data_IF_752623179420
#
_entry.id   IF_752623179420
#
_cell.length_a   1.000
_cell.length_b   1.000
_cell.length_c   1.000
_cell.angle_alpha   90.00
_cell.angle_beta   90.00
_cell.angle_gamma   90.00
#
_symmetry.space_group_name_H-M   'P 1'
#
loop_
_entity.id
_entity.type
_entity.pdbx_description
1 polymer ?
#
# COMPACT_ATOMS: atom_id res chain seq x y z
N UNK A 1 14.80 19.26 19.44
CA UNK A 1 15.50 18.78 18.24
C UNK A 1 14.39 19.00 17.33
N UNK A 2 14.43 19.65 16.75
CA UNK A 2 13.50 19.90 15.96
C UNK A 2 13.32 18.74 14.65
N UNK A 3 12.18 17.71 14.58
CA UNK A 3 12.16 16.52 13.95
C UNK A 3 12.51 17.07 12.66
N UNK A 4 13.44 16.40 11.82
CA UNK A 4 14.03 16.62 10.35
C UNK A 4 12.70 16.37 9.22
N UNK A 5 11.79 17.23 8.87
CA UNK A 5 10.41 16.76 8.08
C UNK A 5 11.60 16.04 6.87
N UNK A 6 11.37 14.96 6.43
CA UNK A 6 12.16 14.62 5.11
C UNK A 6 10.89 15.14 4.17
N UNK A 7 11.64 15.92 3.50
CA UNK A 7 10.82 16.50 2.39
C UNK A 7 10.51 15.44 1.21
N UNK A 8 9.64 14.13 1.44
CA UNK A 8 9.32 13.18 0.34
C UNK A 8 8.77 14.17 -0.77
N UNK A 9 8.96 13.26 -1.80
CA UNK A 9 7.90 13.77 -3.31
C UNK A 9 6.58 13.64 -2.61
N UNK A 10 6.05 13.72 -1.91
CA UNK A 10 4.73 13.41 -1.50
C UNK A 10 3.96 14.80 -0.53
N UNK A 11 4.48 15.94 -1.29
CA UNK A 11 3.91 16.91 -0.87
C UNK A 11 2.79 17.60 -0.16
N UNK A 12 1.61 16.55 -0.74
CA UNK A 12 0.18 17.30 -0.15
C UNK A 12 -0.33 16.73 1.00
N UNK A 13 -0.85 16.87 1.85
CA UNK A 13 -1.55 16.32 2.89
C UNK A 13 -2.51 15.51 2.52
N UNK A 14 -2.73 14.28 3.46
CA UNK A 14 -4.33 13.17 2.84
C UNK A 14 -5.33 13.28 3.07
N UNK A 15 -5.69 14.17 4.57
CA UNK A 15 -6.06 14.75 5.30
C UNK A 15 -7.50 15.07 4.62
N UNK A 16 -7.52 15.84 3.49
CA UNK A 16 -8.29 16.48 3.05
C UNK A 16 -9.26 15.92 1.69
N UNK A 17 -8.79 14.47 1.54
CA UNK A 17 -8.67 13.55 0.17
C UNK A 17 -9.91 12.62 0.85
N UNK A 18 -10.96 11.84 -0.14
CA UNK A 18 -11.11 10.67 0.18
C UNK A 18 -9.98 9.51 0.88
N UNK A 19 -9.39 9.76 0.40
CA UNK A 19 -8.29 8.72 1.28
C UNK A 19 -7.95 9.14 2.31
N UNK A 20 -8.29 9.79 2.79
CA UNK A 20 -7.78 9.74 4.58
C UNK A 20 -9.39 9.00 5.31
N UNK A 21 -9.14 8.23 6.23
CA UNK A 21 -9.54 7.48 7.12
C UNK A 21 -9.20 7.24 8.70
N UNK A 22 -9.52 8.12 10.02
CA UNK A 22 -9.17 7.79 10.79
C UNK A 22 -8.72 6.73 11.51
N UNK A 23 -7.77 6.50 11.43
CA UNK A 23 -7.33 4.86 12.21
C UNK A 23 -7.89 3.23 11.25
N UNK A 24 -7.82 4.10 9.76
CA UNK A 24 -8.01 3.46 8.62
C UNK A 24 -6.71 2.55 7.92
N UNK A 25 -5.70 2.79 8.65
CA UNK A 25 -4.31 2.28 8.53
C UNK A 25 -4.52 0.45 9.75
N UNK A 26 -5.37 0.93 10.58
CA UNK A 26 -5.76 0.18 11.35
C UNK A 26 -7.05 -1.00 11.15
N UNK A 27 -7.96 -0.60 10.03
CA UNK A 27 -8.83 -1.24 9.85
C UNK A 27 -9.10 -2.73 9.20
N UNK A 28 -9.01 -3.96 9.61
CA UNK A 28 -8.79 -4.71 9.37
C UNK A 28 -9.54 -5.01 8.16
N UNK A 29 -10.53 -5.12 7.99
CA UNK A 29 -11.47 -4.81 7.10
C UNK A 29 -11.58 -4.46 5.45
N UNK A 30 -10.42 -3.37 5.71
CA UNK A 30 -10.31 -2.48 4.36
C UNK A 30 -9.01 -3.59 3.85
N UNK A 31 -8.50 -4.59 3.90
CA UNK A 31 -7.79 -5.45 3.79
C UNK A 31 -8.03 -6.50 2.83
N UNK A 32 -7.25 -6.09 1.60
CA UNK A 32 -8.38 -7.75 0.42
C UNK A 32 -7.89 -9.20 0.86
N UNK A 33 -7.19 -9.19 1.82
CA UNK A 33 -6.48 -10.54 2.37
C UNK A 33 -5.98 -10.62 3.85
N UNK A 34 -6.51 -11.90 4.55
CA UNK A 34 -5.13 -11.71 5.58
C UNK A 34 -3.51 -11.66 5.18
N UNK A 35 -3.22 -11.96 4.15
CA UNK A 35 -1.75 -11.95 3.50
C UNK A 35 -1.27 -10.44 3.50
N UNK A 36 -2.68 -9.14 2.97
CA UNK A 36 -1.88 -8.45 3.25
C UNK A 36 -2.00 -7.44 4.45
N UNK A 37 -2.58 -8.03 5.70
CA UNK A 37 -2.94 -7.28 6.85
C UNK A 37 -1.12 -7.24 7.85
N UNK A 38 -0.44 -8.07 7.01
CA UNK A 38 1.23 -7.75 7.76
C UNK A 38 1.23 -6.37 7.40
N UNK A 39 0.88 -6.02 6.43
CA UNK A 39 1.23 -4.38 6.14
C UNK A 39 0.30 -3.18 6.84
N UNK A 40 -0.54 -4.28 8.08
CA UNK A 40 -1.14 -3.21 8.52
C UNK A 40 -0.44 -1.88 9.58
N UNK A 41 -0.94 -0.75 9.84
CA UNK A 41 -0.12 0.05 10.73
C UNK A 41 -0.37 -0.58 12.28
N UNK A 42 0.72 -0.92 12.66
CA UNK A 42 1.55 -1.43 13.99
C UNK A 42 2.56 -0.53 14.62
N UNK A 43 1.62 0.49 15.79
CA UNK A 43 2.88 1.65 16.43
C UNK A 43 3.67 0.74 17.03
N UNK A 44 3.51 -0.81 17.51
CA UNK A 44 5.05 -0.93 17.76
C UNK A 44 6.42 -1.66 16.66
N UNK A 45 5.76 -1.53 15.49
CA UNK A 45 6.66 -2.04 14.44
C UNK A 45 6.93 -0.31 13.74
N UNK A 46 8.39 -0.27 13.89
CA UNK A 46 9.07 0.24 12.84
C UNK A 46 9.06 0.09 10.76
N UNK A 47 8.45 0.74 10.29
CA UNK A 47 8.27 0.38 9.16
C UNK A 47 9.66 0.34 8.14
N UNK A 48 10.24 -0.37 7.19
CA UNK A 48 11.48 -0.46 6.51
C UNK A 48 10.83 -0.88 4.71
N UNK A 49 11.45 0.05 4.07
CA UNK A 49 11.42 -0.31 2.72
C UNK A 49 11.58 -1.99 2.10
N UNK A 50 11.90 -2.60 2.98
CA UNK A 50 11.47 -3.98 2.58
C UNK A 50 10.48 -4.99 3.78
N UNK A 51 10.06 -4.36 4.56
CA UNK A 51 8.66 -4.31 5.45
C UNK A 51 7.89 -3.06 5.87
N UNK A 52 7.61 -2.48 4.80
CA UNK A 52 6.55 -1.53 4.82
C UNK A 52 5.28 -1.53 5.52
N UNK A 53 4.33 -0.58 5.82
CA UNK A 53 2.95 -0.51 6.22
C UNK A 53 2.59 0.79 6.05
N UNK A 54 0.94 0.82 6.18
CA UNK A 54 0.12 2.18 5.59
C UNK A 54 0.74 2.91 6.98
N UNK A 55 0.24 4.18 6.53
CA UNK A 55 -0.21 4.92 7.77
C UNK A 55 -1.19 4.96 8.91
N UNK A 56 -1.27 5.47 9.91
CA UNK A 56 -2.71 5.39 10.73
C UNK A 56 -3.66 5.73 10.19
N UNK A 57 -3.89 6.76 9.29
CA UNK A 57 -4.72 7.43 8.89
C UNK A 57 -5.39 7.09 7.59
N UNK A 58 -4.80 6.28 6.59
CA UNK A 58 -5.22 5.76 5.74
C UNK A 58 -6.36 5.13 5.12
N UNK A 59 -7.09 5.53 4.41
CA UNK A 59 -8.44 5.08 4.23
C UNK A 59 -7.82 3.55 2.70
N UNK A 60 -6.87 2.27 3.45
CA UNK A 60 -6.24 1.12 2.82
C UNK A 60 -7.43 0.33 1.76
N UNK A 61 -9.20 0.68 1.63
CA UNK A 61 -9.86 -0.10 1.13
C UNK A 61 -9.61 0.82 0.01
N UNK A 62 -9.94 2.07 0.33
CA UNK A 62 -10.01 3.16 -1.46
C UNK A 62 -8.84 3.23 -1.73
N UNK A 63 -7.91 3.09 -1.39
CA UNK A 63 -6.40 2.98 -1.87
C UNK A 63 -6.75 1.79 -3.33
N UNK A 64 -6.99 0.63 -2.39
CA UNK A 64 -7.25 -0.33 -2.84
C UNK A 64 -8.28 -0.41 -4.19
N UNK A 65 -9.28 -0.08 -4.05
CA UNK A 65 -10.49 0.24 -5.37
C UNK A 65 -9.67 1.20 -6.51
N UNK A 66 -9.03 2.17 -5.94
CA UNK A 66 -8.71 3.11 -6.84
C UNK A 66 -7.49 2.66 -7.70
N UNK A 67 -6.69 1.87 -7.37
CA UNK A 67 -5.70 0.92 -7.62
C UNK A 67 -6.01 -0.19 -8.29
N UNK A 68 -7.02 -0.55 -8.38
CA UNK A 68 -7.68 -1.76 -9.33
C UNK A 68 -8.40 -1.00 -10.46
N UNK A 69 -9.03 0.35 -10.19
CA UNK A 69 -10.09 0.88 -11.43
C UNK A 69 -9.31 1.69 -11.87
N UNK A 70 -8.22 2.21 -11.26
CA UNK A 70 -7.96 3.93 -12.33
C UNK A 70 -6.32 3.51 -11.76
N UNK A 71 -5.33 2.38 -12.07
CA UNK A 71 -4.24 2.06 -12.17
C UNK A 71 -3.42 3.39 -13.50
N UNK A 72 -1.83 3.41 -12.77
CA UNK A 72 -0.71 4.14 -13.66
C UNK A 72 -0.64 3.11 -14.67
N UNK A 73 0.17 1.84 -13.84
CA UNK A 73 0.42 0.51 -14.52
C UNK A 73 -0.31 -0.74 -14.09
N UNK A 74 -0.03 -1.67 -15.43
CA UNK A 74 -0.64 -2.63 -14.96
C UNK A 74 0.32 -3.77 -15.62
N UNK A 75 0.98 -4.91 -15.09
CA UNK A 75 1.32 -5.62 -15.04
C UNK A 75 0.97 -7.38 -15.08
N UNK A 76 1.34 -8.19 -15.91
CA UNK A 76 1.09 -9.19 -15.92
C UNK A 76 2.24 -10.27 -15.33
N UNK A 77 2.16 -10.72 -14.50
CA UNK A 77 3.61 -11.90 -14.10
C UNK A 77 3.15 -12.97 -14.91
N UNK A 78 3.56 -13.62 -15.69
CA UNK A 78 3.46 -14.89 -16.22
C UNK A 78 3.79 -15.63 -15.60
N UNK A 79 4.99 -16.09 -14.52
CA UNK A 79 5.53 -16.48 -13.42
C UNK A 79 4.38 -17.22 -12.50
N UNK A 80 4.17 -16.39 -12.00
CA UNK A 80 3.17 -16.61 -10.56
C UNK A 80 1.61 -16.72 -11.23
N UNK A 81 1.52 -16.02 -12.36
CA UNK A 81 -0.17 -15.99 -13.21
C UNK A 81 -0.87 -14.68 -12.37
N UNK A 82 -0.39 -13.62 -12.33
CA UNK A 82 -0.60 -12.34 -11.35
C UNK A 82 -0.86 -11.24 -12.13
N UNK A 83 -2.10 -10.34 -11.57
CA UNK A 83 -2.26 -9.32 -11.96
C UNK A 83 -1.92 -8.53 -11.10
N UNK A 84 -0.63 -7.40 -11.56
CA UNK A 84 -0.33 -6.58 -10.49
C UNK A 84 -0.38 -5.28 -10.89
N UNK A 85 -1.14 -4.65 -10.18
CA UNK A 85 -1.68 -3.28 -10.64
C UNK A 85 -1.03 -1.83 -9.24
N UNK A 86 -0.47 -1.17 -10.01
CA UNK A 86 0.10 0.46 -9.57
C UNK A 86 -0.01 1.31 -9.72
N UNK A 87 0.03 2.42 -8.56
CA UNK A 87 -0.60 3.76 -8.34
C UNK A 87 0.35 4.63 -7.73
N UNK A 88 0.43 5.46 -8.10
CA UNK A 88 1.39 6.43 -7.17
C UNK A 88 0.39 7.84 -7.37
N UNK A 89 0.26 7.89 -5.90
CA UNK A 89 -0.15 9.46 -5.17
C UNK A 89 0.53 10.57 -5.09
N UNK A 90 -0.25 11.83 -4.90
CA UNK A 90 0.75 13.06 -4.74
C UNK A 90 0.99 13.25 -3.06
N UNK A 91 0.51 12.18 -2.16
CA UNK A 91 0.64 12.15 -0.64
C UNK A 91 1.48 10.50 -0.24
N UNK A 92 1.46 10.57 1.12
CA UNK A 92 2.07 9.84 2.18
C UNK A 92 1.38 8.81 2.49
N UNK A 93 1.28 7.29 1.56
CA UNK A 93 0.18 6.55 2.62
C UNK A 93 1.14 5.11 2.95
N UNK A 94 2.33 5.68 3.96
CA UNK A 94 2.85 4.87 4.51
C UNK A 94 2.95 5.39 5.70
N UNK A 95 3.98 5.09 6.70
CA UNK A 95 4.34 5.72 8.15
C UNK A 95 5.84 6.78 7.44
N UNK A 96 5.63 7.74 9.03
CA UNK A 96 6.99 8.31 8.06
C UNK A 96 8.28 7.83 8.09
N UNK A 97 8.34 6.73 8.57
CA UNK A 97 9.90 6.03 8.43
C UNK A 97 9.76 5.29 7.38
N UNK A 98 8.95 5.17 6.40
CA UNK A 98 8.99 4.82 4.87
C UNK A 98 8.42 5.34 3.86
N UNK A 99 8.41 6.92 3.80
CA UNK A 99 7.17 7.58 3.44
C UNK A 99 7.07 6.85 1.68
N UNK A 100 6.58 7.07 1.02
CA UNK A 100 5.88 6.82 -0.28
C UNK A 100 4.20 6.66 -0.61
N UNK A 101 3.90 7.07 -1.75
CA UNK A 101 3.16 7.44 -2.51
C UNK A 101 2.52 6.32 -3.52
N UNK A 102 3.50 5.29 -3.87
CA UNK A 102 3.24 4.14 -4.51
C UNK A 102 2.34 2.97 -3.79
N UNK A 103 1.15 2.74 -4.51
CA UNK A 103 0.68 1.77 -4.42
C UNK A 103 0.39 0.70 -5.10
N UNK A 104 0.74 -0.82 -4.44
CA UNK A 104 0.48 -2.14 -5.58
C UNK A 104 -0.89 -2.82 -5.20
N UNK A 105 -0.98 -3.63 -5.95
CA UNK A 105 -2.21 -4.64 -5.27
C UNK A 105 -2.00 -6.32 -6.53
N UNK A 106 -1.55 -6.91 -6.00
CA UNK A 106 -1.81 -8.28 -6.58
C UNK A 106 -3.10 -9.05 -6.56
N UNK A 107 -3.30 -9.56 -7.72
CA UNK A 107 -4.76 -10.23 -8.06
C UNK A 107 -4.59 -11.76 -8.78
N UNK A 108 -4.12 -12.49 -8.25
CA UNK A 108 -3.73 -14.01 -8.70
C UNK A 108 -5.16 -14.23 -9.65
N UNK A 109 -4.90 -14.56 -11.05
CA UNK A 109 -5.53 -14.87 -12.18
C UNK A 109 -6.05 -16.43 -12.27
N UNK A 110 -5.94 -17.12 -11.53
CA UNK A 110 -6.21 -18.98 -11.30
C UNK A 110 -5.15 -19.41 -10.46
N UNK A 111 -5.72 -20.25 -9.55
CA UNK A 111 -5.09 -21.16 -8.56
C UNK A 111 -3.96 -21.84 -9.66
N UNK A 112 -3.09 -21.87 -9.96
CA UNK A 112 -1.89 -22.60 -10.52
C UNK A 112 -1.95 -23.70 -9.65
N UNK A 113 -2.26 -24.62 -9.44
CA UNK A 113 -1.53 -25.88 -8.85
C UNK A 113 -1.18 -25.30 -7.65
N UNK A 114 -0.24 -26.62 -6.73
CA UNK A 114 0.00 -26.18 -5.51
C UNK A 114 0.46 -24.98 -4.76
N UNK A 115 1.02 -23.96 -5.58
CA UNK A 115 1.87 -22.81 -4.86
C UNK A 115 0.12 -21.70 -4.56
N UNK A 116 0.33 -21.68 -3.31
CA UNK A 116 -0.77 -20.68 -2.74
C UNK A 116 -0.45 -19.31 -3.32
N UNK A 117 -0.49 -18.65 -4.58
CA UNK A 117 -0.47 -17.53 -4.66
C UNK A 117 -2.16 -16.27 -4.15
N UNK A 118 -0.95 -15.85 -3.23
CA UNK A 118 -1.95 -14.59 -2.08
C UNK A 118 -1.96 -13.38 -3.02
N UNK A 119 -3.72 -13.08 -2.89
CA UNK A 119 -3.72 -11.72 -3.35
C UNK A 119 -3.27 -11.01 -1.73
N UNK A 120 -2.90 -9.69 -2.30
CA UNK A 120 -1.92 -8.76 -1.83
C UNK A 120 -1.86 -7.25 -1.93
N UNK A 121 -2.02 -6.17 -1.24
CA UNK A 121 -1.97 -4.89 -0.98
C UNK A 121 -0.87 -4.31 -0.56
N UNK A 122 0.01 -2.97 -0.82
CA UNK A 122 1.13 -2.79 -0.35
C UNK A 122 1.22 -1.33 -0.11
N UNK A 123 1.50 -0.47 0.51
CA UNK A 123 2.67 0.57 0.09
C UNK A 123 4.26 -0.17 -0.73
N UNK A 124 4.73 0.41 -1.48
CA UNK A 124 6.09 -0.04 -2.46
C UNK A 124 6.82 1.37 -1.88
N UNK A 125 7.73 1.00 -1.43
CA UNK A 125 9.25 1.96 -1.30
C UNK A 125 9.82 1.57 -2.70
N UNK A 126 9.67 2.71 -3.68
CA UNK A 126 10.80 2.27 -4.80
C UNK A 126 12.22 1.83 -4.46
N UNK A 127 12.42 1.13 -5.60
CA UNK A 127 13.93 0.64 -5.54
C UNK A 127 14.56 2.10 -6.47
N UNK A 128 15.75 2.44 -5.84
CA UNK A 128 16.55 3.11 -6.61
C UNK A 128 17.51 2.40 -7.89
#
# INVERSE_FOLDING_TARGET
DAGKVVETSYGKSIENTEFFKENGGLDASDYISIHSRKHMYDPDTVSTPKKTQYGKDVNVGKLCEDTIMKPDEVIYNKDQNVMIYKKEYPFNISTSDTPTGTHRVFIPLNTQGKKTIRMSQFPLVGGN
#
